data_IF_034895619837
#
_entry.id   IF_034895619837
#
_cell.length_a   1.000
_cell.length_b   1.000
_cell.length_c   1.000
_cell.angle_alpha   90.00
_cell.angle_beta   90.00
_cell.angle_gamma   90.00
#
_symmetry.space_group_name_H-M   'P 1'
#
loop_
_entity.id
_entity.type
_entity.pdbx_description
1 polymer ?
#
# COMPACT_ATOMS: atom_id res chain seq x y z
N UNK A 1 -9.20 -15.98 2.35
CA UNK A 1 -9.02 -15.08 3.74
C UNK A 1 -8.82 -14.27 2.37
N UNK A 2 -8.71 -12.20 3.00
CA UNK A 2 -7.97 -11.24 2.57
C UNK A 2 -6.69 -11.18 2.95
N UNK A 3 -6.28 -10.66 1.75
CA UNK A 3 -4.34 -10.30 2.57
C UNK A 3 -4.20 -9.11 1.51
N UNK A 4 -4.12 -7.68 2.44
CA UNK A 4 -3.46 -6.78 2.25
C UNK A 4 -1.98 -6.71 2.21
N UNK A 5 -1.90 -6.43 0.75
CA UNK A 5 0.24 -6.55 0.21
C UNK A 5 0.57 -5.05 0.33
N UNK A 6 1.48 -4.73 0.30
CA UNK A 6 2.22 -3.42 -0.14
C UNK A 6 2.62 -2.96 -1.11
N UNK A 7 2.46 -2.10 -1.77
CA UNK A 7 3.39 -2.38 -3.61
C UNK A 7 3.69 -0.83 -3.64
N UNK A 8 4.18 -0.78 -4.52
CA UNK A 8 4.56 0.41 -5.30
C UNK A 8 4.20 0.65 -6.38
N UNK A 9 4.12 2.09 -7.14
CA UNK A 9 3.49 2.29 -8.13
C UNK A 9 3.79 1.65 -9.61
N UNK A 10 4.81 1.48 -9.43
CA UNK A 10 5.54 0.51 -10.85
C UNK A 10 5.40 -1.01 -11.21
N UNK A 11 4.95 -1.42 -9.97
CA UNK A 11 4.46 -2.74 -9.71
C UNK A 11 3.04 -3.21 -10.33
N UNK A 12 1.86 -2.12 -10.01
CA UNK A 12 0.92 -1.94 -11.19
C UNK A 12 1.07 -2.62 -12.28
N UNK A 13 1.80 -2.22 -13.10
CA UNK A 13 2.72 -2.63 -14.35
C UNK A 13 2.97 -4.24 -14.71
N UNK A 14 2.98 -4.63 -13.53
CA UNK A 14 3.88 -5.88 -13.51
C UNK A 14 3.09 -6.87 -13.87
N UNK A 15 3.37 -7.91 -14.48
CA UNK A 15 2.68 -9.16 -14.77
C UNK A 15 1.93 -9.90 -14.33
N UNK A 16 2.19 -10.14 -12.63
CA UNK A 16 1.67 -10.54 -11.65
C UNK A 16 1.94 -9.67 -10.61
N UNK A 17 0.58 -9.72 -9.72
CA UNK A 17 0.80 -8.44 -7.93
C UNK A 17 2.05 -9.33 -7.22
N UNK A 18 2.50 -7.93 -6.15
CA UNK A 18 3.51 -8.05 -5.59
C UNK A 18 3.03 -9.58 -4.51
N UNK A 19 3.82 -10.34 -4.37
CA UNK A 19 3.67 -11.75 -3.70
C UNK A 19 4.52 -11.86 -2.35
N UNK A 20 5.58 -10.93 -2.16
CA UNK A 20 7.13 -11.14 -1.13
C UNK A 20 5.93 -11.13 0.17
N UNK A 21 5.16 -10.42 0.82
CA UNK A 21 4.64 -10.53 2.07
C UNK A 21 3.47 -9.52 1.61
N UNK A 22 2.29 -9.79 2.61
CA UNK A 22 1.26 -9.25 3.03
C UNK A 22 0.69 -9.21 4.82
N UNK A 23 -0.20 -8.89 4.86
CA UNK A 23 -1.01 -9.07 6.49
C UNK A 23 -2.31 -9.23 6.03
N UNK A 24 -2.93 -10.26 7.13
CA UNK A 24 -4.35 -10.49 7.00
C UNK A 24 -5.06 -10.85 8.33
N UNK A 25 -6.03 -10.55 8.57
CA UNK A 25 -6.85 -10.43 10.05
C UNK A 25 -7.06 -12.06 10.47
N UNK A 26 -6.45 -12.18 11.93
CA UNK A 26 -6.07 -13.52 11.66
C UNK A 26 -6.97 -13.59 13.47
N UNK A 27 -8.54 -13.40 13.16
CA UNK A 27 -9.53 -13.11 14.16
C UNK A 27 -9.52 -15.13 15.68
N UNK A 28 -9.46 -14.30 17.24
CA UNK A 28 -9.67 -15.53 17.77
C UNK A 28 -10.97 -15.75 17.65
N UNK A 29 -11.00 -17.03 18.21
CA UNK A 29 -12.50 -17.82 17.93
C UNK A 29 -13.26 -17.22 18.70
N UNK A 30 -14.41 -16.92 17.83
CA UNK A 30 -15.82 -15.74 18.73
C UNK A 30 -15.52 -14.49 18.69
N UNK A 31 -14.77 -13.93 17.55
CA UNK A 31 -14.61 -12.51 17.21
C UNK A 31 -16.23 -12.44 16.51
N UNK A 32 -16.72 -11.15 16.42
CA UNK A 32 -17.91 -10.81 15.91
C UNK A 32 -17.60 -10.11 14.60
N UNK A 33 -18.57 -9.67 14.06
CA UNK A 33 -18.46 -8.85 12.20
C UNK A 33 -17.61 -7.85 12.93
N UNK A 34 -18.09 -7.08 13.62
CA UNK A 34 -17.53 -5.58 13.87
C UNK A 34 -15.82 -5.72 14.11
N UNK A 35 -15.53 -7.01 15.10
CA UNK A 35 -14.46 -7.40 15.24
C UNK A 35 -13.30 -7.76 14.28
N UNK A 36 -13.68 -8.43 13.26
CA UNK A 36 -13.45 -9.22 12.13
C UNK A 36 -12.95 -7.67 11.05
N UNK A 37 -13.70 -6.36 11.02
CA UNK A 37 -13.71 -5.65 10.40
C UNK A 37 -12.62 -4.73 10.74
N UNK A 38 -12.80 -4.25 11.88
CA UNK A 38 -11.50 -3.77 12.65
C UNK A 38 -9.83 -4.86 12.63
N UNK A 39 -9.78 -5.64 12.61
CA UNK A 39 -8.55 -6.47 12.37
C UNK A 39 -8.47 -6.44 10.78
N UNK A 40 -9.41 -6.14 10.05
CA UNK A 40 -9.15 -5.82 8.30
C UNK A 40 -8.33 -4.47 8.40
N UNK A 41 -9.34 -3.61 9.26
CA UNK A 41 -8.64 -2.28 8.76
C UNK A 41 -7.23 -2.63 9.52
N UNK A 42 -7.00 -2.66 10.64
CA UNK A 42 -5.57 -2.66 11.13
C UNK A 42 -4.40 -3.27 10.51
N UNK A 43 -5.02 -5.09 9.55
CA UNK A 43 -3.97 -5.59 8.74
C UNK A 43 -3.93 -4.19 7.50
N UNK A 44 -4.77 -3.60 6.75
CA UNK A 44 -4.63 -2.55 5.72
C UNK A 44 -3.72 -1.77 6.58
N UNK A 45 -3.52 -1.52 7.68
CA UNK A 45 -2.59 -0.36 7.89
C UNK A 45 -1.19 -0.59 8.33
N UNK A 46 -1.19 -1.90 8.31
CA UNK A 46 0.50 -2.50 8.71
C UNK A 46 0.97 -2.78 6.63
N UNK A 47 -0.35 -2.70 5.93
CA UNK A 47 -0.14 -3.36 4.78
C UNK A 47 0.87 -1.95 3.89
N UNK A 48 0.01 -0.56 5.15
CA UNK A 48 0.08 0.83 4.21
C UNK A 48 1.46 1.20 5.02
N UNK A 49 2.17 1.35 6.25
CA UNK A 49 3.13 1.37 6.75
C UNK A 49 4.48 0.39 5.66
N UNK A 50 4.63 -1.09 5.46
CA UNK A 50 4.71 -2.07 4.57
C UNK A 50 5.12 -1.02 3.36
N UNK A 51 4.11 -0.45 2.97
CA UNK A 51 4.58 0.24 1.22
C UNK A 51 4.67 1.50 1.47
N UNK A 52 5.00 2.06 2.97
CA UNK A 52 6.15 3.34 3.00
C UNK A 52 7.26 2.87 2.87
N UNK A 53 7.83 1.43 3.34
CA UNK A 53 8.89 0.76 3.54
C UNK A 53 9.83 0.54 2.48
N UNK A 54 8.83 -0.17 1.25
CA UNK A 54 9.15 -0.45 -0.12
C UNK A 54 9.66 0.87 -0.45
N UNK A 55 8.19 2.40 -0.86
CA UNK A 55 8.92 3.27 -1.15
C UNK A 55 10.46 4.22 -0.96
N UNK A 56 10.72 4.14 0.45
CA UNK A 56 11.95 4.45 1.10
C UNK A 56 12.73 3.63 0.41
N UNK A 57 12.80 2.49 -0.47
CA UNK A 57 13.63 1.77 -1.07
C UNK A 57 13.91 1.89 -2.67
N UNK A 58 12.29 2.37 -2.74
CA UNK A 58 12.21 2.53 -4.31
C UNK A 58 11.84 3.94 -4.85
N UNK A 59 12.65 5.09 -4.21
CA UNK A 59 11.95 6.70 -4.36
C UNK A 59 11.42 7.05 -5.93
N UNK A 60 11.83 6.15 -6.70
CA UNK A 60 11.38 6.89 -7.98
C UNK A 60 10.07 6.50 -8.48
N UNK A 61 9.26 5.39 -7.87
CA UNK A 61 7.96 5.65 -7.49
C UNK A 61 6.62 7.13 -7.07
N UNK A 62 6.02 6.86 -7.82
CA UNK A 62 4.74 8.04 -7.29
C UNK A 62 4.81 7.94 -5.54
N UNK A 63 4.72 9.05 -5.13
CA UNK A 63 5.31 9.58 -3.59
C UNK A 63 3.62 8.80 -2.91
N UNK A 64 2.83 7.86 -3.02
CA UNK A 64 1.69 7.48 -2.03
C UNK A 64 1.94 5.86 -1.93
N UNK A 65 1.17 5.64 -0.53
CA UNK A 65 0.65 4.98 -0.22
C UNK A 65 0.11 3.86 -0.88
N UNK A 66 0.32 2.73 -1.30
CA UNK A 66 -0.02 1.96 -2.21
C UNK A 66 -0.51 0.45 -1.45
N UNK A 67 -1.58 -0.03 -1.40
CA UNK A 67 -2.28 -1.41 -0.77
C UNK A 67 -3.16 -1.99 -1.68
N UNK A 68 -2.74 -3.18 -1.93
CA UNK A 68 -3.76 -4.43 -2.64
C UNK A 68 -4.50 -4.90 -1.64
N UNK A 69 -6.27 -4.93 -1.30
CA UNK A 69 -6.34 -6.36 -0.88
C UNK A 69 -6.67 -7.32 -2.45
N UNK A 70 -6.41 -8.64 -1.60
CA UNK A 70 -6.35 -9.64 -2.46
C UNK A 70 -7.38 -10.64 -1.41
N UNK A 71 -8.12 -11.40 -2.56
CA UNK A 71 -8.95 -12.91 -1.72
C UNK A 71 -7.75 -14.33 -2.30
N UNK A 72 -7.38 -14.47 -1.45
CA UNK A 72 -6.55 -16.22 -1.74
C UNK A 72 -7.35 -17.11 -0.91
N UNK A 73 -6.84 -18.36 -1.39
CA UNK A 73 -6.86 -19.53 -0.79
C UNK A 73 -5.89 -20.06 0.29
N UNK A 74 -4.98 -19.38 -0.52
CA UNK A 74 -3.40 -20.07 0.42
C UNK A 74 -2.24 -18.95 0.18
N UNK A 75 -1.89 -18.28 1.58
CA UNK A 75 -1.06 -17.61 2.44
C UNK A 75 -0.75 -18.84 3.87
N UNK A 76 1.11 -18.62 3.86
CA UNK A 76 1.79 -18.97 4.75
C UNK A 76 2.08 -18.22 5.67
N UNK A 77 2.07 -18.47 6.93
CA UNK A 77 2.47 -16.93 8.11
C UNK A 77 4.03 -17.29 7.82
N UNK A 78 4.10 -15.98 7.85
CA UNK A 78 5.76 -15.88 7.84
C UNK A 78 7.02 -15.10 9.24
N UNK A 79 5.71 -14.74 10.14
CA UNK A 79 6.33 -14.50 11.84
C UNK A 79 4.78 -15.11 13.12
N UNK A 80 4.99 -14.59 13.79
CA UNK A 80 3.81 -15.20 14.96
C UNK A 80 2.74 -13.78 14.65
N UNK A 81 1.18 -14.49 14.92
CA UNK A 81 0.47 -13.85 14.80
C UNK A 81 -0.05 -12.81 16.19
N UNK A 82 0.00 -11.52 16.11
CA UNK A 82 0.29 -10.73 17.36
C UNK A 82 -1.02 -9.93 16.71
N UNK A 83 -2.07 -9.36 18.46
CA UNK A 83 -2.75 -8.70 18.03
C UNK A 83 -4.00 -8.89 17.09
N UNK A 84 -4.23 -9.71 16.49
CA UNK A 84 -5.50 -10.85 16.17
C UNK A 84 -5.20 -10.06 14.48
N UNK A 85 -3.66 -10.15 13.68
CA UNK A 85 -3.45 -9.96 12.39
C UNK A 85 -2.03 -10.78 12.24
N UNK A 86 -1.95 -11.26 11.39
CA UNK A 86 -0.60 -12.18 10.81
C UNK A 86 -0.06 -11.60 10.04
N UNK A 87 1.18 -11.57 9.23
CA UNK A 87 2.24 -10.99 8.69
C UNK A 87 2.29 -12.73 7.77
N UNK A 88 2.03 -12.59 6.93
CA UNK A 88 1.73 -13.83 5.83
C UNK A 88 2.72 -13.54 4.60
N UNK A 89 2.96 -14.53 3.73
CA UNK A 89 3.47 -14.83 2.52
C UNK A 89 2.44 -15.17 1.84
N UNK A 90 1.23 -14.58 0.84
CA UNK A 90 0.49 -15.54 -0.34
C UNK A 90 0.84 -16.27 -0.99
N UNK A 91 0.50 -17.35 -1.57
CA UNK A 91 0.83 -17.91 -2.55
C UNK A 91 0.91 -17.41 -4.15
N UNK A 92 0.90 -18.14 -5.16
CA UNK A 92 0.68 -17.43 -6.54
C UNK A 92 -0.71 -16.64 -6.77
N UNK A 93 -0.06 -15.32 -7.32
CA UNK A 93 -1.38 -14.41 -7.54
C UNK A 93 -1.53 -14.02 -8.58
N UNK A 94 -2.74 -14.04 -9.21
CA UNK A 94 -3.26 -12.94 -10.51
C UNK A 94 -3.62 -11.61 -10.62
N UNK A 95 -3.90 -10.93 -11.31
CA UNK A 95 -4.72 -9.42 -10.90
C UNK A 95 -6.09 -10.13 -10.98
N UNK A 96 -6.60 -11.02 -11.57
CA UNK A 96 -7.99 -11.18 -10.77
C UNK A 96 -8.08 -11.52 -9.29
N UNK A 97 -7.13 -12.34 -8.38
CA UNK A 97 -7.29 -11.84 -7.16
C UNK A 97 -7.52 -10.74 -6.12
N UNK A 98 -6.94 -9.62 -6.97
CA UNK A 98 -7.38 -8.43 -6.56
C UNK A 98 -8.68 -8.02 -6.76
N UNK A 99 -8.72 -7.60 -5.43
CA UNK A 99 -10.51 -7.20 -5.37
C UNK A 99 -10.58 -5.80 -4.74
N UNK A 100 -9.80 -5.12 -4.77
CA UNK A 100 -9.63 -3.57 -4.28
C UNK A 100 -7.85 -3.27 -4.21
N UNK A 101 -7.96 -1.53 -4.20
CA UNK A 101 -6.60 -0.79 -4.03
C UNK A 101 -7.31 0.39 -3.37
N UNK A 102 -5.94 0.04 -2.41
CA UNK A 102 -6.20 1.39 -1.33
C UNK A 102 -5.19 2.37 -1.75
N UNK A 103 -5.06 3.42 -2.12
CA UNK A 103 -4.07 4.79 -2.04
C UNK A 103 -4.35 6.03 -1.99
N UNK A 104 -3.52 6.99 -1.71
CA UNK A 104 -3.46 8.31 -1.09
C UNK A 104 -4.17 9.01 -2.01
N UNK A 105 -4.73 10.08 -1.97
CA UNK A 105 -5.11 11.41 -2.36
C UNK A 105 -3.58 11.92 -2.91
N UNK A 106 -3.17 12.80 -3.70
CA UNK A 106 -2.62 13.53 -4.84
C UNK A 106 -1.90 14.89 -3.53
N UNK A 107 -2.73 15.12 -2.43
CA UNK A 107 -2.29 16.02 -1.57
C UNK A 107 -1.82 14.97 -0.19
N UNK A 108 -1.79 14.00 -0.48
CA UNK A 108 -1.14 13.01 1.03
C UNK A 108 0.82 12.89 -0.21
N UNK A 109 0.39 13.42 -0.89
CA UNK A 109 2.50 13.12 -1.68
C UNK A 109 3.72 13.49 -1.16
N UNK A 110 3.41 15.30 -0.02
CA UNK A 110 4.32 15.56 0.51
C UNK A 110 4.61 15.14 1.96
N UNK A 111 3.06 14.71 2.67
CA UNK A 111 3.39 14.00 3.74
C UNK A 111 4.32 12.34 3.36
N UNK A 112 3.78 11.56 2.65
CA UNK A 112 4.84 10.52 2.58
C UNK A 112 6.19 10.37 2.00
N UNK A 113 6.62 11.91 0.83
CA UNK A 113 7.94 12.23 1.19
C UNK A 113 8.42 12.56 2.40
N UNK A 114 7.61 12.88 3.34
CA UNK A 114 8.47 13.30 4.66
C UNK A 114 8.55 11.92 5.42
N UNK A 115 7.84 11.01 4.98
CA UNK A 115 8.06 9.46 5.66
C UNK A 115 9.34 9.19 5.37
N UNK A 116 9.09 8.90 4.21
CA UNK A 116 10.68 8.13 3.34
C UNK A 116 11.55 9.05 3.36
N UNK A 117 11.64 10.22 3.81
CA UNK A 117 12.92 11.25 3.93
C UNK A 117 13.85 11.01 5.02
N UNK A 118 12.80 10.44 6.17
CA UNK A 118 12.97 10.92 7.92
C UNK A 118 14.58 10.04 7.66
N UNK A 119 15.33 10.78 8.64
CA UNK A 119 16.44 10.27 9.11
C UNK A 119 16.32 9.78 10.27
N UNK A 120 15.58 9.91 11.27
CA UNK A 120 15.82 9.94 12.63
C UNK A 120 14.41 9.12 12.95
N UNK A 121 14.05 8.38 14.14
CA UNK A 121 12.88 7.76 15.18
C UNK A 121 12.30 9.22 15.04
N UNK A 122 12.25 10.34 15.66
CA UNK A 122 11.68 11.37 15.68
C UNK A 122 11.04 12.04 14.92
N UNK A 123 11.43 11.86 13.64
CA UNK A 123 11.05 12.60 12.19
C UNK A 123 10.26 11.83 11.78
N UNK A 124 10.64 10.32 11.54
CA UNK A 124 9.48 9.83 11.13
C UNK A 124 8.14 9.20 11.89
N UNK A 125 8.49 9.27 13.12
CA UNK A 125 6.80 9.14 14.30
C UNK A 125 5.91 10.23 13.82
N UNK A 126 6.81 11.48 13.87
CA UNK A 126 5.99 12.94 13.33
C UNK A 126 5.20 12.88 11.94
N UNK A 127 6.58 12.42 11.15
CA UNK A 127 5.73 12.33 9.62
C UNK A 127 4.89 11.64 9.30
N UNK A 128 4.70 10.60 10.25
CA UNK A 128 4.09 9.20 10.24
C UNK A 128 2.20 9.67 10.68
N UNK A 129 2.50 10.63 12.17
CA UNK A 129 1.38 11.20 13.01
C UNK A 129 0.43 12.22 11.62
N UNK A 130 1.59 13.08 10.55
CA UNK A 130 0.49 13.93 10.14
C UNK A 130 0.25 12.69 8.92
N UNK A 131 0.60 12.50 8.38
CA UNK A 131 0.28 10.88 6.99
C UNK A 131 -1.24 10.39 7.80
N UNK A 132 -1.09 10.24 9.23
CA UNK A 132 -2.23 9.29 9.67
C UNK A 132 -3.58 9.66 9.03
N UNK A 133 -3.56 11.31 9.55
CA UNK A 133 -4.93 11.79 8.91
C UNK A 133 -5.28 12.25 7.95
N UNK A 134 -4.44 11.28 7.04
CA UNK A 134 -4.39 11.39 5.07
C UNK A 134 -5.24 9.51 5.11
N UNK A 135 -6.51 9.51 4.77
CA UNK A 135 -6.85 8.52 4.41
C UNK A 135 -6.60 7.85 3.44
N UNK A 136 -6.59 6.37 3.05
CA UNK A 136 -6.53 5.98 1.75
C UNK A 136 -8.10 5.71 1.01
N UNK A 137 -7.96 6.36 0.10
CA UNK A 137 -9.00 5.99 -1.13
C UNK A 137 -9.16 4.77 -1.65
N UNK A 138 -10.54 4.18 -1.53
CA UNK A 138 -10.92 2.77 -2.10
C UNK A 138 -11.52 2.85 -3.36
N UNK A 139 -10.56 1.90 -4.09
CA UNK A 139 -11.00 2.45 -5.49
C UNK A 139 -11.13 0.85 -5.76
N UNK A 140 -12.00 0.38 -6.94
CA UNK A 140 -12.25 -1.00 -7.29
C UNK A 140 -11.35 -1.91 -7.94
N UNK A 141 -11.15 -2.56 -8.63
CA UNK A 141 -10.07 -3.88 -9.15
C UNK A 141 -10.37 -3.59 -10.73
N UNK A 142 -11.13 -3.35 -10.96
CA UNK A 142 -11.14 -2.52 -12.37
C UNK A 142 -10.24 -1.01 -12.85
N UNK A 143 -10.12 -0.41 -11.83
CA UNK A 143 -9.45 1.02 -11.81
C UNK A 143 -8.26 0.44 -12.07
N UNK A 144 -7.89 -0.87 -12.12
CA UNK A 144 -5.76 -0.77 -12.03
C UNK A 144 -5.60 0.20 -13.27
N UNK A 145 -6.28 0.21 -14.41
CA UNK A 145 -5.52 0.96 -15.81
C UNK A 145 -5.40 2.22 -15.66
N UNK A 146 -6.65 3.19 -14.85
CA UNK A 146 -6.74 4.13 -13.92
C UNK A 146 -5.62 4.84 -13.28
N UNK A 147 -5.12 3.78 -12.10
CA UNK A 147 -4.72 4.32 -11.40
C UNK A 147 -3.32 4.13 -11.93
N UNK A 148 -2.98 3.29 -12.88
CA UNK A 148 -1.48 3.18 -14.07
C UNK A 148 -1.22 4.49 -14.86
N UNK A 149 -2.32 4.77 -15.30
CA UNK A 149 -2.32 6.37 -16.26
C UNK A 149 -2.09 7.60 -15.22
N UNK A 150 -2.58 7.38 -13.96
CA UNK A 150 -2.40 8.25 -12.91
C UNK A 150 -0.83 8.74 -12.41
N UNK A 151 -0.23 7.66 -12.33
CA UNK A 151 1.01 7.40 -11.65
C UNK A 151 2.30 7.26 -13.04
N UNK A 152 1.83 7.42 -14.33
CA UNK A 152 2.80 7.98 -15.09
C UNK A 152 3.01 9.67 -15.84
N UNK A 153 1.65 9.97 -15.09
CA UNK A 153 1.50 11.38 -15.47
C UNK A 153 2.82 12.09 -14.74
N UNK A 154 3.03 11.89 -13.76
CA UNK A 154 4.09 12.16 -12.94
C UNK A 154 5.70 12.30 -13.40
N UNK A 155 6.14 11.76 -14.62
CA UNK A 155 6.98 11.89 -14.84
C UNK A 155 7.32 12.96 -16.02
N UNK A 156 6.13 13.59 -16.68
CA UNK A 156 6.42 14.49 -17.40
C UNK A 156 6.47 16.30 -16.28
N UNK A 157 7.96 16.13 -16.32
CA UNK A 157 8.27 17.70 -15.87
C UNK A 157 8.62 18.63 -17.34
N UNK A 158 7.45 19.60 -16.96
CA UNK A 158 7.73 20.14 -18.50
C UNK A 158 9.44 20.53 -19.26
N UNK A 159 9.87 20.02 -20.16
CA UNK A 159 11.15 20.67 -20.60
C UNK A 159 11.22 22.68 -20.66
N UNK A 160 12.10 23.28 -20.38
CA UNK A 160 11.95 24.75 -20.26
C UNK A 160 11.86 24.65 -21.66
N UNK A 161 10.79 25.51 -22.26
CA UNK A 161 10.38 26.39 -23.56
C UNK A 161 11.94 26.85 -23.67
N UNK A 162 12.85 26.70 -24.90
CA UNK A 162 14.02 27.04 -25.12
C UNK A 162 13.91 28.55 -25.60
N UNK A 163 14.27 30.20 -24.62
CA UNK A 163 14.18 31.06 -25.30
C UNK A 163 14.90 31.34 -26.73
N UNK A 164 14.27 31.04 -27.85
CA UNK A 164 14.52 31.86 -28.63
C UNK A 164 14.56 32.88 -29.17
N UNK A 165 15.90 32.78 -29.38
CA UNK A 165 16.60 34.27 -29.46
C UNK A 165 16.47 35.31 -30.79
#
# INVERSE_FOLDING_TARGET
MRVYIPAVSSQLRAPEPPSEKGWVADPPAGTDAEGIELLEDDAQTEAALGSLLLLRDHPENAPVRLVLAVDTSTATPIGESASGICCVQPGPLTWRDVVAFFVDEDEAASNVEACIGAQTQVEADEAIALLWERSLLWHDATERPALIARFSRSDETPLPLGDER
#
